data_IF_293686270491
#
_entry.id   IF_293686270491
#
_cell.length_a   1.000
_cell.length_b   1.000
_cell.length_c   1.000
_cell.angle_alpha   90.00
_cell.angle_beta   90.00
_cell.angle_gamma   90.00
#
_symmetry.space_group_name_H-M   'P 1'
#
loop_
_entity.id
_entity.type
_entity.pdbx_description
1 polymer ?
#
# COMPACT_ATOMS: atom_id res chain seq x y z
N UNK A 1 4.42 1.29 15.93
CA UNK A 1 4.48 -0.12 15.91
C UNK A 1 5.64 -0.75 14.63
N UNK A 2 6.85 -0.18 14.85
CA UNK A 2 8.15 -0.71 14.25
C UNK A 2 8.86 -2.43 14.08
N UNK A 3 9.03 -2.66 15.70
CA UNK A 3 9.59 -3.29 15.58
C UNK A 3 9.27 -4.68 15.22
N UNK A 4 7.83 -5.37 14.86
CA UNK A 4 7.96 -6.54 14.34
C UNK A 4 8.02 -6.78 12.51
N UNK A 5 8.21 -5.26 11.75
CA UNK A 5 8.87 -5.52 10.44
C UNK A 5 9.93 -5.94 9.98
N UNK A 6 10.83 -6.03 11.25
CA UNK A 6 12.14 -6.44 11.34
C UNK A 6 12.39 -7.98 10.98
N UNK A 7 11.96 -8.71 11.88
CA UNK A 7 11.40 -9.76 12.25
C UNK A 7 10.91 -10.54 11.20
N UNK A 8 9.58 -10.32 10.47
CA UNK A 8 9.07 -10.72 9.35
C UNK A 8 9.99 -10.07 8.06
N UNK A 9 10.61 -9.66 7.98
CA UNK A 9 11.45 -9.35 6.82
C UNK A 9 12.61 -10.49 7.03
N UNK A 10 13.32 -10.21 8.09
CA UNK A 10 14.23 -11.43 8.30
C UNK A 10 13.55 -12.95 7.64
N UNK A 11 12.56 -13.58 8.40
CA UNK A 11 11.57 -14.73 8.28
C UNK A 11 11.79 -14.56 6.33
N UNK A 12 11.07 -13.87 5.76
CA UNK A 12 11.01 -14.15 4.07
C UNK A 12 12.21 -13.78 3.71
N UNK A 13 12.89 -13.17 3.64
CA UNK A 13 14.47 -13.49 3.28
C UNK A 13 14.64 -14.87 3.65
N UNK A 14 14.88 -15.73 4.66
CA UNK A 14 15.62 -16.66 4.80
C UNK A 14 14.85 -17.51 4.26
N UNK A 15 13.24 -17.72 4.15
CA UNK A 15 12.56 -18.27 3.17
C UNK A 15 12.83 -18.34 2.05
N UNK A 16 12.54 -17.12 1.38
CA UNK A 16 13.16 -16.77 -0.16
C UNK A 16 14.46 -17.38 -0.88
N UNK A 17 15.86 -17.43 0.48
CA UNK A 17 16.84 -17.72 0.17
C UNK A 17 17.09 -19.37 0.24
N UNK A 18 15.81 -19.87 1.25
CA UNK A 18 15.78 -21.84 1.12
C UNK A 18 15.20 -21.97 -0.22
N UNK A 19 14.36 -21.69 -0.77
CA UNK A 19 13.60 -21.52 -2.38
C UNK A 19 15.09 -21.52 -2.73
N UNK A 20 15.28 -20.56 -3.21
CA UNK A 20 15.99 -20.14 -4.19
C UNK A 20 17.72 -21.33 -4.11
N UNK A 21 18.07 -21.80 -3.31
CA UNK A 21 19.08 -22.41 -3.16
C UNK A 21 18.70 -23.94 -2.84
N UNK A 22 17.40 -24.28 -2.69
CA UNK A 22 17.36 -25.97 -2.03
C UNK A 22 16.14 -26.40 -3.40
N UNK A 23 15.47 -25.33 -4.48
CA UNK A 23 14.41 -25.77 -5.02
C UNK A 23 14.52 -26.98 -5.90
N UNK A 24 15.90 -27.28 -5.97
CA UNK A 24 15.90 -28.71 -7.07
C UNK A 24 15.70 -30.05 -6.31
N UNK A 25 16.72 -29.79 -5.26
CA UNK A 25 16.47 -30.61 -3.85
C UNK A 25 15.45 -31.04 -2.74
N UNK A 26 14.53 -29.99 -2.97
CA UNK A 26 13.47 -30.09 -1.80
C UNK A 26 12.21 -30.87 -2.31
N UNK A 27 11.82 -32.00 -1.18
CA UNK A 27 10.71 -32.46 -1.65
C UNK A 27 9.69 -31.74 -1.60
N UNK A 28 8.17 -32.02 -2.22
CA UNK A 28 7.27 -31.40 -3.03
C UNK A 28 6.55 -31.33 -1.05
N UNK A 29 7.18 -32.05 0.18
CA UNK A 29 5.82 -31.74 1.18
C UNK A 29 7.09 -30.70 1.82
N UNK A 30 8.44 -30.49 2.08
CA UNK A 30 9.38 -29.42 2.01
C UNK A 30 9.02 -28.10 1.10
N UNK A 31 8.61 -28.03 0.11
CA UNK A 31 8.48 -26.83 -0.58
C UNK A 31 7.08 -26.57 -0.45
N UNK A 32 6.15 -27.58 -0.11
CA UNK A 32 4.63 -27.18 0.66
C UNK A 32 4.68 -26.08 1.77
N UNK A 33 5.69 -26.43 3.09
CA UNK A 33 6.05 -26.11 4.07
C UNK A 33 6.38 -24.71 3.58
N UNK A 34 7.41 -24.63 3.33
CA UNK A 34 8.12 -23.33 2.41
C UNK A 34 7.41 -22.12 1.86
N UNK A 35 6.74 -22.89 0.96
CA UNK A 35 5.54 -21.57 0.59
C UNK A 35 4.28 -21.23 1.20
N UNK A 36 4.56 -22.38 2.28
CA UNK A 36 3.37 -21.51 3.60
C UNK A 36 3.75 -20.74 4.58
N UNK A 37 5.12 -20.98 5.11
CA UNK A 37 6.12 -20.16 5.71
C UNK A 37 5.76 -18.25 5.68
N UNK A 38 5.95 -18.37 3.66
CA UNK A 38 6.03 -17.38 2.43
C UNK A 38 4.88 -16.24 2.87
N UNK A 39 4.10 -17.12 2.32
CA UNK A 39 2.45 -16.97 2.56
C UNK A 39 2.37 -16.25 3.46
N UNK A 40 2.34 -16.84 5.34
CA UNK A 40 1.87 -16.55 6.28
C UNK A 40 2.66 -15.39 6.57
N UNK A 41 3.94 -15.18 6.28
CA UNK A 41 4.72 -14.11 6.69
C UNK A 41 4.70 -12.36 5.83
N UNK A 42 3.85 -12.88 4.30
CA UNK A 42 3.96 -11.85 3.52
C UNK A 42 2.08 -10.89 4.20
N UNK A 43 1.36 -12.03 4.52
CA UNK A 43 0.13 -11.52 5.23
C UNK A 43 -0.14 -11.12 6.44
N UNK A 44 1.37 -11.48 7.61
CA UNK A 44 1.05 -10.73 8.35
C UNK A 44 2.00 -9.57 8.66
N UNK A 45 2.84 -9.26 7.75
CA UNK A 45 3.78 -8.06 6.87
C UNK A 45 2.38 -6.72 6.62
N UNK A 46 1.28 -7.97 5.78
CA UNK A 46 0.24 -6.60 4.91
C UNK A 46 -0.86 -6.65 5.96
N UNK A 47 -1.18 -7.09 7.05
CA UNK A 47 -2.13 -6.84 8.52
C UNK A 47 -1.30 -5.92 9.57
N UNK A 48 0.22 -5.83 9.74
CA UNK A 48 0.72 -4.87 10.71
C UNK A 48 0.59 -3.13 9.60
N UNK A 49 0.95 -3.56 8.30
CA UNK A 49 0.88 -2.32 7.64
C UNK A 49 -0.65 -1.81 7.54
N UNK A 50 -1.79 -2.39 7.18
CA UNK A 50 -2.83 -2.15 7.38
C UNK A 50 -3.03 -1.35 8.38
N UNK A 51 -3.16 -2.07 9.92
CA UNK A 51 -2.92 -1.20 10.92
C UNK A 51 -2.38 -0.36 11.45
N UNK A 52 -0.88 -0.37 11.13
CA UNK A 52 -0.37 0.49 11.17
C UNK A 52 -0.57 2.24 10.42
N UNK A 53 -1.05 1.54 9.54
CA UNK A 53 -1.82 3.10 8.68
C UNK A 53 -3.34 3.61 9.06
N UNK A 54 -4.21 2.81 9.22
CA UNK A 54 -5.81 2.82 10.34
C UNK A 54 -5.05 3.46 11.27
N UNK A 55 -3.90 3.31 12.77
CA UNK A 55 -3.76 3.86 13.78
C UNK A 55 -3.16 5.36 13.73
N UNK A 56 -2.66 5.50 12.18
CA UNK A 56 -2.29 7.10 12.01
C UNK A 56 -3.44 7.82 11.73
N UNK A 57 -4.36 7.70 11.26
CA UNK A 57 -5.62 8.10 10.66
C UNK A 57 -6.20 8.46 12.03
N UNK A 58 -6.35 9.87 12.40
CA UNK A 58 -6.76 10.85 13.46
C UNK A 58 -5.61 10.87 14.65
N UNK A 59 -4.28 10.20 14.75
CA UNK A 59 -2.94 10.89 15.44
C UNK A 59 -2.14 11.97 14.81
N UNK A 60 -2.01 12.39 13.06
CA UNK A 60 -1.82 13.35 12.75
C UNK A 60 -2.73 14.25 12.67
N UNK A 61 -2.90 15.20 13.87
CA UNK A 61 -3.48 16.69 13.72
C UNK A 61 -3.86 17.58 12.16
N UNK A 62 -4.54 17.74 11.68
CA UNK A 62 -4.94 18.26 10.50
C UNK A 62 -4.27 19.66 10.59
N UNK A 63 -2.70 19.91 9.96
CA UNK A 63 -2.75 21.09 9.95
C UNK A 63 -3.23 21.94 8.74
N UNK A 64 -3.42 22.72 9.33
CA UNK A 64 -4.60 23.67 8.93
C UNK A 64 -3.97 25.05 7.99
N UNK A 65 -4.02 25.10 6.78
CA UNK A 65 -2.81 25.91 6.10
C UNK A 65 -3.84 26.19 4.78
N UNK A 66 -3.36 27.73 4.67
CA UNK A 66 -3.91 28.37 3.23
C UNK A 66 -3.57 27.46 1.93
N UNK A 67 -4.88 26.91 1.24
CA UNK A 67 -4.06 26.25 -0.19
C UNK A 67 -4.92 26.78 -0.96
N UNK A 68 -4.50 26.29 -2.31
CA UNK A 68 -5.00 26.82 -3.32
C UNK A 68 -5.83 25.42 -3.83
N UNK A 69 -7.45 26.07 -3.95
CA UNK A 69 -8.47 25.22 -4.03
C UNK A 69 -8.45 24.24 -5.25
N UNK A 70 -7.93 26.11 -6.26
CA UNK A 70 -7.42 25.28 -7.75
C UNK A 70 -6.61 24.80 -7.62
N UNK A 71 -5.36 24.77 -7.01
CA UNK A 71 -4.22 23.55 -7.17
C UNK A 71 -4.40 22.44 -7.35
N UNK A 72 -5.39 22.18 -6.24
CA UNK A 72 -5.99 21.01 -5.53
C UNK A 72 -6.79 20.55 -6.61
N UNK A 73 -8.05 21.28 -7.11
CA UNK A 73 -8.81 20.66 -8.00
C UNK A 73 -8.27 20.21 -9.43
N UNK A 74 -6.84 21.02 -9.89
CA UNK A 74 -6.40 20.34 -11.19
C UNK A 74 -5.83 19.17 -10.42
N UNK A 75 -4.82 18.93 -9.47
CA UNK A 75 -4.22 17.43 -9.57
C UNK A 75 -5.75 16.72 -9.36
N UNK A 76 -6.53 17.08 -8.82
CA UNK A 76 -7.82 15.84 -8.79
C UNK A 76 -8.33 15.51 -10.26
N UNK A 77 -8.75 16.39 -10.78
CA UNK A 77 -9.15 16.06 -12.29
C UNK A 77 -7.66 15.38 -13.04
N UNK A 78 -6.28 15.59 -13.26
CA UNK A 78 -5.36 14.64 -13.63
C UNK A 78 -5.35 13.26 -13.19
N UNK A 79 -5.60 13.20 -11.70
CA UNK A 79 -5.27 11.89 -11.57
C UNK A 79 -6.84 10.97 -11.62
N UNK A 80 -7.81 11.78 -12.15
CA UNK A 80 -8.97 10.96 -12.15
C UNK A 80 -9.21 11.07 -14.22
N UNK A 81 -8.49 11.49 -14.43
CA UNK A 81 -8.89 11.50 -16.59
C UNK A 81 -9.21 10.23 -17.08
N UNK A 82 -8.30 9.61 -17.11
CA UNK A 82 -8.41 8.10 -17.38
C UNK A 82 -10.20 7.77 -16.76
N UNK A 83 -10.09 7.56 -15.93
CA UNK A 83 -11.97 7.62 -15.37
C UNK A 83 -13.09 8.13 -15.67
N UNK A 84 -12.73 9.60 -16.05
CA UNK A 84 -13.41 10.60 -16.52
C UNK A 84 -13.69 10.18 -18.58
N UNK A 85 -12.72 10.11 -18.67
CA UNK A 85 -12.64 9.86 -20.10
C UNK A 85 -13.14 8.40 -20.54
N UNK A 86 -12.82 7.75 -19.75
CA UNK A 86 -13.37 5.75 -20.29
C UNK A 86 -15.13 5.66 -20.04
N UNK A 87 -15.78 6.99 -19.05
CA UNK A 87 -17.04 6.63 -18.74
C UNK A 87 -17.66 7.87 -19.31
N UNK A 88 -17.04 9.01 -20.10
CA UNK A 88 -17.72 10.07 -21.02
C UNK A 88 -18.39 10.62 -20.50
N UNK A 89 -17.64 10.94 -18.98
CA UNK A 89 -18.00 11.69 -18.03
C UNK A 89 -17.14 13.67 -18.28
N UNK A 90 -17.85 14.41 -17.76
CA UNK A 90 -17.37 15.40 -18.02
C UNK A 90 -18.05 16.06 -16.62
N UNK A 91 -16.44 16.96 -15.98
CA UNK A 91 -16.58 17.74 -14.38
C UNK A 91 -16.60 19.23 -15.11
N UNK A 92 -17.45 19.90 -14.00
CA UNK A 92 -17.42 21.66 -14.05
C UNK A 92 -17.68 21.83 -12.67
N UNK A 93 -16.06 22.31 -12.56
CA UNK A 93 -15.88 23.21 -11.26
C UNK A 93 -16.29 24.53 -11.33
N UNK A 94 -17.10 25.24 -10.26
CA UNK A 94 -17.59 26.61 -10.73
C UNK A 94 -16.74 27.30 -9.23
N UNK A 95 -15.95 27.67 -9.59
CA UNK A 95 -15.39 29.23 -8.23
C UNK A 95 -16.14 29.97 -8.06
N UNK A 96 -16.77 29.87 -6.79
CA UNK A 96 -17.67 30.83 -5.94
C UNK A 96 -17.13 32.05 -5.45
N UNK A 97 -15.57 32.17 -5.85
CA UNK A 97 -14.77 33.12 -4.82
C UNK A 97 -13.89 34.45 -6.27
N UNK A 98 -14.64 34.36 -7.25
CA UNK A 98 -14.14 35.36 -7.98
C UNK A 98 -15.25 36.36 -7.85
N UNK A 99 -15.34 37.07 -7.11
CA UNK A 99 -16.33 38.93 -7.45
C UNK A 99 -15.38 39.83 -7.70
#
# INVERSE_FOLDING_TARGET
>A
MSQFKIPLRAIEGFAELLELSLKEVLSERALHYLNNILRASRRMRKMLEDLSRYSKIGLKGVVMEAISVEDVSENVLLNLKEKITSKNGEISIKNRFLT
#
